data_IF_602787823238
#
_entry.id   IF_602787823238
#
_cell.length_a   1.000
_cell.length_b   1.000
_cell.length_c   1.000
_cell.angle_alpha   90.00
_cell.angle_beta   90.00
_cell.angle_gamma   90.00
#
_symmetry.space_group_name_H-M   'P 1'
#
loop_
_entity.id
_entity.type
_entity.pdbx_description
1 polymer ?
#
# COMPACT_ATOMS: atom_id res chain seq x y z
N UNK A 1 10.96 17.06 12.26
CA UNK A 1 10.53 17.09 11.07
C UNK A 1 10.76 18.54 11.00
N UNK A 2 9.88 19.55 11.90
CA UNK A 2 9.58 21.06 12.25
C UNK A 2 10.73 21.69 13.10
N UNK A 3 11.93 21.73 13.28
CA UNK A 3 12.76 22.49 14.27
C UNK A 3 12.45 23.68 14.86
N UNK A 4 12.15 24.41 13.53
CA UNK A 4 11.60 26.03 13.23
C UNK A 4 10.39 26.27 13.70
N UNK A 5 9.30 25.40 13.90
CA UNK A 5 7.97 25.75 13.63
C UNK A 5 7.56 27.22 14.60
N UNK A 6 6.92 27.92 14.07
CA UNK A 6 6.00 29.34 14.25
C UNK A 6 5.18 28.66 16.00
N UNK A 7 5.44 29.51 16.96
CA UNK A 7 4.48 29.41 18.49
C UNK A 7 3.93 30.49 18.54
N UNK A 8 2.69 30.56 18.57
CA UNK A 8 1.41 31.39 19.44
C UNK A 8 1.25 30.92 20.32
N UNK A 9 1.67 31.82 21.55
CA UNK A 9 1.38 31.28 23.19
C UNK A 9 1.72 29.95 23.34
N UNK A 10 2.86 29.65 23.08
CA UNK A 10 3.57 28.15 23.08
C UNK A 10 2.84 27.29 22.45
N UNK A 11 1.92 27.43 21.43
CA UNK A 11 1.26 26.32 20.16
C UNK A 11 1.67 26.64 19.36
N UNK A 12 2.13 25.32 18.64
CA UNK A 12 2.32 25.08 16.86
C UNK A 12 1.30 25.63 16.48
N UNK A 13 2.12 26.37 15.61
CA UNK A 13 1.34 27.45 14.33
C UNK A 13 2.17 26.97 13.05
N UNK A 14 0.69 25.44 12.64
CA UNK A 14 1.58 25.24 11.03
C UNK A 14 0.99 25.98 10.46
N UNK A 15 1.78 26.33 9.34
CA UNK A 15 1.79 27.06 8.07
C UNK A 15 1.28 26.16 7.10
N UNK A 16 0.88 26.47 5.48
CA UNK A 16 0.41 25.53 4.51
C UNK A 16 1.62 24.74 4.19
N UNK A 17 2.70 25.14 4.19
CA UNK A 17 3.92 24.36 3.66
C UNK A 17 4.14 23.56 4.61
N UNK A 18 4.13 23.55 5.98
CA UNK A 18 4.21 22.39 7.07
C UNK A 18 3.34 21.52 7.02
N UNK A 19 1.77 21.44 6.88
CA UNK A 19 0.94 20.72 6.34
C UNK A 19 1.32 19.67 5.01
N UNK A 20 1.70 20.45 4.29
CA UNK A 20 2.05 19.62 2.72
C UNK A 20 3.43 19.02 3.17
N UNK A 21 3.64 19.70 4.18
CA UNK A 21 5.05 18.65 4.52
C UNK A 21 4.74 17.17 5.07
N UNK A 22 3.77 17.55 5.71
CA UNK A 22 3.49 16.19 6.65
C UNK A 22 2.67 15.26 6.20
N UNK A 23 2.07 15.73 4.69
CA UNK A 23 1.48 14.84 3.46
C UNK A 23 2.26 14.21 2.80
N UNK A 24 3.85 14.69 3.12
CA UNK A 24 4.63 13.79 2.09
C UNK A 24 5.24 13.03 3.28
N UNK A 25 5.38 13.39 4.92
CA UNK A 25 5.79 12.54 5.76
C UNK A 25 4.91 11.13 6.10
N UNK A 26 3.68 11.35 6.23
CA UNK A 26 2.17 10.46 5.84
C UNK A 26 2.32 9.46 5.23
N UNK A 27 2.94 9.77 3.86
CA UNK A 27 2.92 9.22 2.52
C UNK A 27 4.37 8.07 2.84
N UNK A 28 5.36 8.64 3.32
CA UNK A 28 6.87 7.78 2.87
C UNK A 28 6.25 7.31 4.03
N UNK A 29 6.05 7.40 5.41
CA UNK A 29 5.74 6.42 6.53
C UNK A 29 4.38 5.30 6.40
N UNK A 30 3.64 5.95 5.52
CA UNK A 30 2.56 4.32 5.06
C UNK A 30 3.08 3.32 4.22
N UNK A 31 4.51 4.17 3.42
CA UNK A 31 5.14 3.24 2.60
C UNK A 31 6.21 2.17 2.96
N UNK A 32 5.71 2.30 4.46
CA UNK A 32 6.88 1.64 5.00
C UNK A 32 8.38 2.10 5.95
N UNK A 33 8.48 3.53 5.21
CA UNK A 33 10.06 3.98 5.52
C UNK A 33 10.17 4.53 7.41
N UNK A 34 11.15 4.41 7.87
CA UNK A 34 11.40 4.58 8.87
C UNK A 34 11.25 5.83 9.20
N UNK A 35 10.93 6.17 10.38
CA UNK A 35 11.07 7.74 11.02
C UNK A 35 12.51 8.31 10.50
N UNK A 36 14.19 7.54 10.60
CA UNK A 36 15.08 7.90 10.89
C UNK A 36 15.10 8.58 9.51
N UNK A 37 15.26 7.69 8.43
CA UNK A 37 15.00 7.49 7.01
C UNK A 37 14.31 8.61 6.59
N UNK A 38 13.45 9.27 7.06
CA UNK A 38 12.14 10.55 7.18
C UNK A 38 12.49 11.81 7.23
N UNK A 39 13.52 11.61 8.77
CA UNK A 39 14.38 12.96 9.17
C UNK A 39 15.25 12.95 8.52
N UNK A 40 16.24 11.68 7.46
CA UNK A 40 17.20 12.05 6.69
C UNK A 40 16.83 12.99 5.05
N UNK A 41 15.43 12.08 4.92
CA UNK A 41 14.73 13.21 3.54
C UNK A 41 14.26 14.66 3.76
N UNK A 42 13.92 15.02 5.31
CA UNK A 42 13.76 16.23 5.51
C UNK A 42 14.91 17.54 5.76
N UNK A 43 15.83 16.68 5.93
CA UNK A 43 17.41 17.02 6.02
C UNK A 43 17.54 17.84 4.64
N UNK A 44 17.96 16.43 3.41
CA UNK A 44 17.99 16.60 1.83
C UNK A 44 17.18 18.22 1.14
N UNK A 45 15.63 18.24 2.33
CA UNK A 45 15.15 18.98 1.69
C UNK A 45 15.45 20.44 1.89
N UNK A 46 16.45 20.72 2.75
CA UNK A 46 16.51 21.94 2.90
C UNK A 46 18.15 22.33 2.53
N UNK A 47 18.84 21.16 1.83
CA UNK A 47 19.52 21.19 1.11
C UNK A 47 19.63 21.62 -0.50
N UNK A 48 18.44 21.60 -0.54
CA UNK A 48 17.86 22.12 -2.34
C UNK A 48 18.25 21.62 -3.46
N UNK A 49 18.89 22.20 -4.38
CA UNK A 49 19.14 21.40 -5.53
C UNK A 49 20.00 20.23 -5.84
N UNK A 50 21.15 20.00 -4.90
CA UNK A 50 21.98 19.19 -4.72
C UNK A 50 21.39 17.70 -4.54
N UNK A 51 20.50 18.10 -3.92
CA UNK A 51 19.32 16.50 -3.12
C UNK A 51 18.64 15.99 -3.75
N UNK A 52 18.39 16.75 -5.15
CA UNK A 52 17.11 16.41 -6.31
C UNK A 52 17.06 14.53 -6.49
N UNK A 53 18.45 14.70 -6.94
CA UNK A 53 18.44 12.78 -7.24
C UNK A 53 18.13 12.01 -6.67
N UNK A 54 18.96 12.36 -5.21
CA UNK A 54 18.97 11.55 -4.03
C UNK A 54 17.42 11.69 -3.73
N UNK A 55 16.63 12.40 -3.52
CA UNK A 55 14.79 12.32 -3.19
C UNK A 55 14.54 11.49 -4.35
N UNK A 56 14.72 12.20 -5.77
CA UNK A 56 13.64 11.07 -6.32
C UNK A 56 13.82 9.90 -6.37
N UNK A 57 15.14 9.29 -5.89
CA UNK A 57 15.43 7.87 -6.02
C UNK A 57 14.85 7.39 -4.66
N UNK A 58 14.90 8.40 -3.53
CA UNK A 58 13.97 7.74 -2.14
C UNK A 58 12.53 7.39 -2.85
N UNK A 59 11.68 8.59 -3.72
CA UNK A 59 10.64 8.08 -4.09
C UNK A 59 10.40 6.83 -5.08
N UNK A 60 11.40 6.64 -6.02
CA UNK A 60 11.31 5.50 -7.10
C UNK A 60 11.35 4.24 -6.43
N UNK A 61 12.27 4.31 -5.39
CA UNK A 61 12.47 2.72 -4.26
C UNK A 61 10.82 2.77 -3.68
N UNK A 62 10.33 3.83 -2.81
CA UNK A 62 9.51 3.32 -2.04
C UNK A 62 8.02 3.13 -2.91
N UNK A 63 8.01 3.85 -4.60
CA UNK A 63 6.89 3.49 -5.31
C UNK A 63 7.30 2.03 -6.17
N UNK A 64 8.17 1.28 -6.02
CA UNK A 64 8.18 0.18 -6.26
C UNK A 64 8.26 -0.64 -5.46
N UNK A 65 8.33 -0.67 -4.23
CA UNK A 65 7.94 -1.13 -2.60
C UNK A 65 6.26 -1.05 -2.96
N UNK A 66 5.94 -0.17 -2.90
CA UNK A 66 4.14 -0.32 -3.07
C UNK A 66 3.39 -1.04 -4.40
N UNK A 67 3.98 -0.45 -4.90
CA UNK A 67 3.54 -1.44 -6.55
C UNK A 67 3.96 -3.30 -6.62
N UNK A 68 4.73 -3.38 -5.46
CA UNK A 68 4.87 -4.86 -5.37
C UNK A 68 3.97 -5.34 -3.83
N UNK A 69 4.01 -4.50 -2.85
CA UNK A 69 2.57 -4.98 -1.99
C UNK A 69 1.45 -5.01 -2.73
N UNK A 70 1.07 -4.16 -3.32
CA UNK A 70 -0.18 -4.21 -4.33
C UNK A 70 0.19 -5.33 -5.34
N UNK A 71 0.48 -6.00 -6.13
CA UNK A 71 0.45 -7.03 -6.37
C UNK A 71 0.94 -8.58 -5.37
N UNK A 72 0.90 -8.00 -4.55
CA UNK A 72 0.71 -9.35 -3.18
C UNK A 72 -0.49 -9.62 -2.83
N UNK A 73 -0.84 -8.30 -2.50
CA UNK A 73 -2.42 -7.79 -2.29
C UNK A 73 -3.42 -7.98 -2.76
N UNK A 74 -3.20 -7.72 -4.49
CA UNK A 74 -3.96 -8.51 -5.13
C UNK A 74 -4.15 -10.08 -5.45
N UNK A 75 -3.08 -10.94 -5.32
CA UNK A 75 -3.39 -12.47 -5.21
C UNK A 75 -3.94 -12.58 -3.98
N UNK A 76 -3.42 -12.02 -2.51
CA UNK A 76 -4.29 -12.58 -1.71
C UNK A 76 -6.03 -12.56 -1.59
N UNK A 77 -6.16 -10.72 -2.24
CA UNK A 77 -7.79 -10.46 -2.51
C UNK A 77 -7.96 -11.39 -3.63
N UNK A 78 -7.36 -12.13 -4.58
CA UNK A 78 -7.98 -13.38 -5.79
C UNK A 78 -8.37 -14.71 -5.08
N UNK A 79 -7.18 -15.00 -4.06
CA UNK A 79 -8.05 -15.74 -2.81
C UNK A 79 -9.11 -16.31 -2.81
N UNK A 80 -8.97 -15.04 -1.41
CA UNK A 80 -10.47 -14.13 -0.75
C UNK A 80 -11.44 -14.62 -1.86
N UNK A 81 -11.63 -13.90 -3.16
CA UNK A 81 -12.86 -14.18 -3.80
C UNK A 81 -13.35 -15.21 -4.61
N UNK A 82 -12.05 -16.19 -4.56
CA UNK A 82 -12.33 -17.71 -4.82
C UNK A 82 -13.43 -18.35 -3.75
N UNK A 83 -12.22 -17.90 -2.42
CA UNK A 83 -13.16 -18.61 -1.19
C UNK A 83 -14.27 -18.20 -1.10
N UNK A 84 -14.99 -16.85 -1.20
CA UNK A 84 -16.30 -16.56 -1.13
C UNK A 84 -17.09 -17.05 -1.92
N UNK A 85 -16.32 -17.02 -3.62
CA UNK A 85 -17.59 -18.11 -4.34
C UNK A 85 -17.45 -19.48 -3.53
N UNK A 86 -16.60 -20.10 -3.59
CA UNK A 86 -16.71 -21.70 -3.10
C UNK A 86 -17.47 -21.69 -1.83
N UNK A 87 -17.69 -20.90 -1.06
CA UNK A 87 -18.45 -21.49 0.01
C UNK A 87 -19.97 -20.92 -0.12
N UNK A 88 -20.21 -19.62 -0.90
CA UNK A 88 -21.59 -19.85 -1.21
C UNK A 88 -22.49 -20.42 -2.22
N UNK A 89 -21.18 -21.28 -3.29
CA UNK A 89 -21.58 -22.48 -4.09
C UNK A 89 -22.17 -23.91 -2.82
N UNK A 90 -20.63 -23.95 -2.16
CA UNK A 90 -21.18 -25.13 -1.36
C UNK A 90 -22.59 -24.64 -0.48
N UNK A 91 -22.97 -23.67 0.18
CA UNK A 91 -24.10 -23.35 0.73
C UNK A 91 -25.02 -23.85 -0.12
N UNK A 92 -25.42 -22.92 -1.35
CA UNK A 92 -25.88 -23.46 -2.18
C UNK A 92 -26.72 -25.04 -2.67
N UNK A 93 -25.49 -25.70 -2.69
CA UNK A 93 -25.42 -27.21 -2.91
C UNK A 93 -25.81 -28.33 -1.48
N UNK A 94 -25.23 -27.58 -0.47
CA UNK A 94 -25.31 -28.51 0.83
C UNK A 94 -24.44 -29.56 0.93
N UNK A 95 -22.83 -29.31 0.04
CA UNK A 95 -21.63 -30.11 0.07
C UNK A 95 -20.65 -29.59 -0.85
N UNK A 96 -19.66 -29.71 0.00
CA UNK A 96 -18.47 -29.05 -0.29
C UNK A 96 -17.64 -29.91 -1.25
N UNK A 97 -17.77 -31.29 -1.67
CA UNK A 97 -17.27 -32.37 -2.46
C UNK A 97 -17.69 -32.09 -3.73
N UNK A 98 -18.68 -31.66 -3.84
CA UNK A 98 -19.59 -31.07 -5.11
C UNK A 98 -19.02 -29.82 -5.83
N UNK A 99 -18.83 -29.09 -5.08
CA UNK A 99 -17.61 -28.01 -5.65
C UNK A 99 -16.18 -28.21 -5.72
N UNK A 100 -15.36 -29.17 -5.37
CA UNK A 100 -14.40 -29.50 -5.25
C UNK A 100 -14.12 -29.94 -6.32
N UNK A 101 -15.02 -31.12 -6.71
CA UNK A 101 -15.00 -31.41 -8.44
C UNK A 101 -15.36 -30.63 -9.40
N UNK A 102 -15.86 -29.42 -8.73
CA UNK A 102 -15.56 -28.18 -10.40
C UNK A 102 -14.24 -28.05 -10.44
N UNK A 103 -13.13 -27.44 -9.92
CA UNK A 103 -12.10 -27.20 -9.39
C UNK A 103 -10.91 -28.21 -10.06
N UNK A 104 -10.03 -27.61 -10.83
CA UNK A 104 -10.07 -26.07 -11.68
C UNK A 104 -10.69 -25.65 -12.70
N UNK A 105 -11.43 -26.66 -13.18
CA UNK A 105 -11.97 -27.38 -15.23
C UNK A 105 -13.32 -26.33 -14.76
N UNK A 106 -14.18 -26.34 -14.44
CA UNK A 106 -15.46 -26.19 -14.28
C UNK A 106 -15.91 -24.78 -13.52
N UNK A 107 -15.25 -23.76 -13.61
CA UNK A 107 -15.38 -22.74 -12.70
C UNK A 107 -16.04 -21.46 -13.70
N UNK A 108 -16.86 -20.67 -13.30
CA UNK A 108 -17.03 -19.43 -13.59
C UNK A 108 -15.80 -18.66 -14.28
N UNK A 109 -15.84 -18.16 -15.39
CA UNK A 109 -14.70 -16.81 -15.98
C UNK A 109 -14.19 -16.12 -14.97
N UNK A 110 -15.01 -15.81 -14.52
CA UNK A 110 -14.14 -14.65 -13.01
C UNK A 110 -13.70 -15.56 -11.87
N UNK A 111 -14.43 -16.18 -11.84
CA UNK A 111 -13.80 -16.89 -10.62
C UNK A 111 -12.41 -17.63 -11.16
N UNK A 112 -12.72 -18.29 -12.06
CA UNK A 112 -11.02 -18.95 -12.84
C UNK A 112 -10.09 -18.02 -12.55
N UNK A 113 -10.44 -16.74 -13.52
CA UNK A 113 -9.19 -15.55 -13.13
C UNK A 113 -8.81 -15.51 -11.64
N UNK A 114 -9.72 -15.63 -10.54
CA UNK A 114 -8.80 -15.17 -9.60
C UNK A 114 -8.59 -16.74 -8.94
N UNK A 115 -8.96 -17.81 -9.13
CA UNK A 115 -8.23 -18.72 -8.81
C UNK A 115 -6.71 -18.96 -9.17
N UNK A 116 -6.45 -18.82 -10.90
CA UNK A 116 -5.73 -19.04 -11.34
C UNK A 116 -4.27 -18.19 -11.12
N UNK A 117 -4.87 -16.50 -10.59
CA UNK A 117 -4.07 -15.57 -10.08
C UNK A 117 -3.55 -16.10 -8.48
N UNK A 118 -4.00 -16.87 -8.06
CA UNK A 118 -3.55 -16.79 -6.22
C UNK A 118 -2.83 -17.84 -6.51
N UNK A 119 -2.49 -18.94 -7.30
CA UNK A 119 -1.94 -19.97 -7.30
C UNK A 119 -0.92 -20.51 -8.25
#
# INVERSE_FOLDING_TARGET
LFPTIERVSGIRKFSENEIEALRVIDCLKKSGLEIKDIKQFMEWTKLGAETFETRKELFERQKATIENEIQQMQKVLDMIKFKCWYYDEAIKQGDENAVQAQIPDDLPQEVKISYDNSH
#
